data_IF_336651133980
#
_entry.id   IF_336651133980
#
_cell.length_a   1.000
_cell.length_b   1.000
_cell.length_c   1.000
_cell.angle_alpha   90.00
_cell.angle_beta   90.00
_cell.angle_gamma   90.00
#
_symmetry.space_group_name_H-M   'P 1'
#
loop_
_entity.id
_entity.type
_entity.pdbx_description
1 polymer ?
#
# COMPACT_ATOMS: atom_id res chain seq x y z
N UNK A 1 47.16 -36.80 -3.81
CA UNK A 1 46.18 -36.29 -2.90
C UNK A 1 45.56 -35.46 -4.40
N UNK A 2 44.04 -35.83 -4.21
CA UNK A 2 43.20 -35.09 -4.86
C UNK A 2 41.49 -34.56 -3.94
N UNK A 3 42.16 -33.06 -4.09
CA UNK A 3 41.37 -32.14 -3.01
C UNK A 3 39.59 -31.73 -4.19
N UNK A 4 38.70 -32.24 -3.72
CA UNK A 4 37.37 -32.22 -4.27
C UNK A 4 36.85 -31.05 -3.43
N UNK A 5 36.48 -30.05 -5.04
CA UNK A 5 35.89 -28.96 -4.21
C UNK A 5 34.56 -28.81 -3.94
N UNK A 6 33.78 -29.31 -3.16
CA UNK A 6 32.48 -29.20 -3.24
C UNK A 6 31.76 -27.61 -3.24
N UNK A 7 31.51 -27.23 -4.09
CA UNK A 7 30.59 -25.97 -4.61
C UNK A 7 29.38 -25.92 -3.84
N UNK A 8 29.36 -25.03 -3.07
CA UNK A 8 28.10 -25.51 -2.19
C UNK A 8 27.45 -24.56 -3.24
N UNK A 9 25.93 -25.21 -3.49
CA UNK A 9 24.84 -24.09 -4.20
C UNK A 9 24.32 -23.46 -3.25
N UNK A 10 24.08 -22.17 -3.27
CA UNK A 10 23.62 -20.90 -2.89
C UNK A 10 22.23 -21.03 -3.16
N UNK A 11 21.41 -21.84 -1.79
CA UNK A 11 19.95 -21.67 -1.73
C UNK A 11 19.44 -20.35 -1.86
N UNK A 12 19.19 -20.45 -2.87
CA UNK A 12 18.52 -19.21 -3.27
C UNK A 12 16.97 -19.10 -2.97
N UNK A 13 16.84 -18.38 -1.36
CA UNK A 13 16.17 -17.78 -0.80
C UNK A 13 15.11 -17.35 -1.94
N UNK A 14 14.06 -17.96 -1.89
CA UNK A 14 12.47 -17.72 -2.62
C UNK A 14 12.31 -16.53 -1.89
N UNK A 15 12.44 -15.46 -1.95
CA UNK A 15 11.78 -14.20 -1.65
C UNK A 15 10.37 -14.49 -2.30
N UNK A 16 9.70 -14.70 -1.03
CA UNK A 16 7.61 -13.91 -1.93
C UNK A 16 8.34 -12.88 -1.96
N UNK A 17 7.40 -12.70 -3.40
CA UNK A 17 7.87 -11.36 -3.98
C UNK A 17 6.74 -10.88 -3.68
N UNK A 18 6.54 -9.90 -2.37
CA UNK A 18 6.04 -9.25 -2.06
C UNK A 18 5.04 -8.78 -3.41
N UNK A 19 3.13 -8.93 -3.46
CA UNK A 19 2.61 -8.73 -4.75
C UNK A 19 1.88 -7.71 -4.13
N UNK A 20 1.73 -6.53 -4.88
CA UNK A 20 0.40 -5.61 -4.53
C UNK A 20 -0.57 -6.41 -4.26
N UNK A 21 -1.51 -6.25 -2.67
CA UNK A 21 -2.78 -6.31 -2.77
C UNK A 21 -3.36 -5.02 -2.39
N UNK A 22 -4.57 -5.86 -3.57
CA UNK A 22 -5.93 -4.81 -3.84
C UNK A 22 -7.25 -4.95 -3.28
N UNK A 23 -7.95 -4.72 -2.29
CA UNK A 23 -9.17 -4.80 -2.12
C UNK A 23 -10.20 -3.85 -1.27
N UNK A 24 -11.21 -3.67 -1.70
CA UNK A 24 -12.35 -3.33 -1.10
C UNK A 24 -12.14 -3.06 0.21
N UNK A 25 -12.21 -1.51 0.56
CA UNK A 25 -12.90 -1.33 1.96
C UNK A 25 -13.23 -1.83 2.94
N UNK A 26 -14.53 -2.03 2.20
CA UNK A 26 -15.47 -2.91 3.46
C UNK A 26 -15.33 -4.33 3.17
N UNK A 27 -14.52 -5.09 2.23
CA UNK A 27 -13.25 -6.15 2.67
C UNK A 27 -12.39 -6.08 4.16
N UNK A 28 -11.93 -4.91 3.95
CA UNK A 28 -10.49 -4.84 5.47
C UNK A 28 -10.96 -5.31 6.68
N UNK A 29 -10.90 -6.52 7.19
CA UNK A 29 -11.24 -6.91 8.38
C UNK A 29 -9.95 -6.60 9.34
N UNK A 30 -9.78 -6.95 10.51
CA UNK A 30 -9.28 -6.36 11.47
C UNK A 30 -7.95 -6.80 11.41
N UNK A 31 -7.63 -8.10 10.75
CA UNK A 31 -6.01 -8.79 10.27
C UNK A 31 -5.78 -8.11 9.67
N UNK A 32 -6.09 -7.58 8.03
CA UNK A 32 -5.53 -6.82 7.14
C UNK A 32 -5.41 -5.56 7.93
N UNK A 33 -6.00 -4.72 8.67
CA UNK A 33 -6.19 -3.45 9.29
C UNK A 33 -4.76 -3.54 9.80
N UNK A 34 -4.62 -4.10 10.50
CA UNK A 34 -3.06 -4.89 11.79
C UNK A 34 -2.14 -4.69 10.77
N UNK A 35 -2.25 -5.76 9.54
CA UNK A 35 -1.21 -5.53 8.63
C UNK A 35 -0.84 -4.72 7.65
N UNK A 36 -1.86 -3.63 7.43
CA UNK A 36 -1.54 -2.44 7.20
C UNK A 36 -0.94 -1.96 7.82
N UNK A 37 -1.58 -1.47 8.98
CA UNK A 37 -0.47 -0.51 10.44
C UNK A 37 0.62 -1.02 10.58
N UNK A 38 1.47 -2.33 10.03
CA UNK A 38 2.69 -2.88 10.78
C UNK A 38 3.72 -2.70 9.90
N UNK A 39 3.16 -2.95 8.52
CA UNK A 39 3.77 -2.52 7.20
C UNK A 39 3.78 -1.39 6.82
N UNK A 40 3.46 -0.03 7.60
CA UNK A 40 3.95 1.05 7.13
C UNK A 40 4.24 2.18 7.92
N UNK A 41 4.55 3.18 7.45
CA UNK A 41 5.32 4.31 8.74
C UNK A 41 4.30 4.41 9.34
N UNK A 42 4.62 5.44 11.02
CA UNK A 42 2.99 5.41 11.59
C UNK A 42 2.66 7.13 10.62
N UNK A 43 3.65 7.98 9.86
CA UNK A 43 2.99 8.89 8.85
C UNK A 43 2.42 8.25 8.28
N UNK A 44 2.66 7.33 7.16
CA UNK A 44 1.85 6.73 6.36
C UNK A 44 0.26 5.97 6.47
N UNK A 45 0.55 6.08 8.20
CA UNK A 45 -0.37 5.03 8.51
C UNK A 45 -1.78 6.36 8.97
N UNK A 46 -1.23 7.75 9.46
CA UNK A 46 -1.68 8.74 9.62
C UNK A 46 -2.21 9.50 8.53
N UNK A 47 -1.78 9.44 7.67
CA UNK A 47 -2.40 9.96 6.12
C UNK A 47 -3.66 8.71 5.46
N UNK A 48 -2.80 7.57 5.68
CA UNK A 48 -4.35 6.63 5.32
C UNK A 48 -5.69 7.17 6.32
N UNK A 49 -5.66 7.14 7.51
CA UNK A 49 -6.76 7.36 8.62
C UNK A 49 -7.17 9.15 7.79
N UNK A 50 -6.59 9.84 7.56
CA UNK A 50 -7.03 11.37 6.76
C UNK A 50 -7.36 11.12 6.20
N UNK A 51 -7.09 10.31 4.53
CA UNK A 51 -8.00 9.96 3.45
C UNK A 51 -9.10 9.32 3.43
N UNK A 52 -9.28 8.51 4.37
CA UNK A 52 -10.38 7.74 5.11
C UNK A 52 -11.60 8.85 5.93
N UNK A 53 -10.89 9.28 6.30
CA UNK A 53 -12.28 10.06 7.22
C UNK A 53 -12.70 11.07 5.69
N UNK A 54 -11.63 11.76 5.11
CA UNK A 54 -12.25 12.77 3.96
C UNK A 54 -13.32 12.06 3.45
N UNK A 55 -13.08 10.79 2.94
CA UNK A 55 -14.28 9.80 1.87
C UNK A 55 -15.67 9.46 2.88
N UNK A 56 -15.48 9.19 4.11
CA UNK A 56 -16.54 9.27 5.07
C UNK A 56 -17.32 10.44 5.23
N UNK A 57 -16.78 11.49 5.21
CA UNK A 57 -17.52 12.95 5.27
C UNK A 57 -17.57 13.17 3.72
N UNK A 58 -17.59 12.93 2.68
CA UNK A 58 -18.18 12.92 1.48
C UNK A 58 -19.19 11.70 1.16
N UNK A 59 -19.30 10.59 2.24
CA UNK A 59 -20.56 9.51 2.85
C UNK A 59 -20.15 8.86 0.89
N UNK A 60 -18.91 8.45 0.71
CA UNK A 60 -18.19 7.47 -0.22
C UNK A 60 -18.41 6.06 0.44
N UNK A 61 -19.22 4.84 -0.21
CA UNK A 61 -19.47 4.06 0.59
C UNK A 61 -18.16 3.04 0.56
N UNK A 62 -17.93 2.04 1.82
CA UNK A 62 -17.03 1.94 1.78
C UNK A 62 -16.49 0.09 0.57
N UNK A 63 -17.77 -0.01 0.20
CA UNK A 63 -17.87 -1.11 -1.22
C UNK A 63 -16.87 -0.67 -2.71
N UNK A 64 -17.34 0.79 -2.80
CA UNK A 64 -16.65 1.98 -3.92
C UNK A 64 -15.17 1.99 -3.01
N UNK A 65 -14.68 2.41 -2.20
CA UNK A 65 -13.39 2.63 -1.58
C UNK A 65 -12.25 1.50 -2.03
N UNK A 66 -11.28 1.36 -2.66
CA UNK A 66 -9.78 0.43 -3.05
C UNK A 66 -8.54 0.59 -2.19
N UNK A 67 -8.61 -0.15 -1.25
CA UNK A 67 -6.89 -0.17 -0.43
C UNK A 67 -6.00 -0.78 -1.24
N UNK A 68 -4.85 -0.60 -1.73
CA UNK A 68 -3.40 -1.44 -2.04
C UNK A 68 -2.42 -1.53 -1.38
N UNK A 69 -2.08 -2.31 -0.76
CA UNK A 69 -1.05 -2.18 0.01
C UNK A 69 0.23 -3.51 -0.76
N UNK A 70 1.19 -3.95 0.14
CA UNK A 70 2.42 -4.81 -0.10
C UNK A 70 2.65 -4.37 -1.50
N UNK A 71 2.81 -3.39 -2.02
CA UNK A 71 3.32 -2.94 -3.44
C UNK A 71 4.49 -2.42 -3.49
N UNK A 72 5.32 -3.43 -4.04
CA UNK A 72 7.02 -3.28 -4.02
C UNK A 72 7.53 -2.32 -4.81
N UNK A 73 6.59 -1.04 -5.27
CA UNK A 73 6.83 0.20 -6.27
C UNK A 73 6.44 1.22 -5.48
N UNK A 74 5.38 0.98 -4.28
CA UNK A 74 4.82 1.86 -3.06
C UNK A 74 5.36 1.95 -1.83
N UNK A 75 6.08 2.76 -1.10
CA UNK A 75 5.96 2.89 0.09
C UNK A 75 5.20 3.28 1.00
N UNK A 76 3.96 2.73 0.75
CA UNK A 76 3.01 3.42 1.34
C UNK A 76 1.51 2.20 1.11
N UNK A 77 0.57 3.45 1.46
CA UNK A 77 -0.71 2.75 0.79
C UNK A 77 -1.88 2.92 -0.12
N UNK A 78 -2.10 2.41 -1.11
CA UNK A 78 -3.04 3.03 -2.57
C UNK A 78 -4.31 2.87 -1.55
N UNK A 79 -4.69 4.37 -2.17
CA UNK A 79 -6.38 4.19 -2.03
C UNK A 79 -7.26 4.44 -3.50
N UNK A 80 -8.10 4.33 -3.78
CA UNK A 80 -8.62 4.14 -5.08
C UNK A 80 -10.12 4.33 -4.68
N UNK A 81 -10.89 5.69 -5.99
CA UNK A 81 -12.50 5.17 -5.65
C UNK A 81 -13.05 5.01 -6.89
N UNK A 82 -14.02 3.82 -6.82
CA UNK A 82 -14.44 2.69 -7.86
C UNK A 82 -15.07 4.05 -8.82
N UNK A 83 -14.96 4.07 -10.31
CA UNK A 83 -15.78 4.41 -11.44
C UNK A 83 -15.28 6.36 -11.28
N UNK A 84 -14.19 6.45 -10.40
CA UNK A 84 -13.75 7.48 -10.47
C UNK A 84 -12.58 7.54 -11.13
N UNK A 85 -11.80 8.38 -11.61
CA UNK A 85 -10.22 8.68 -12.20
C UNK A 85 -9.69 9.16 -10.64
N UNK A 86 -10.42 9.20 -9.64
CA UNK A 86 -9.63 9.83 -8.05
C UNK A 86 -9.26 8.68 -7.21
N UNK A 87 -7.64 8.91 -7.38
CA UNK A 87 -6.65 7.71 -6.81
C UNK A 87 -5.62 8.61 -5.71
N UNK A 88 -5.18 8.23 -4.72
CA UNK A 88 -4.47 8.85 -4.06
C UNK A 88 -3.12 7.40 -3.73
N UNK A 89 -2.17 8.09 -2.98
CA UNK A 89 -1.17 7.35 -1.91
C UNK A 89 -0.67 8.08 -0.83
N UNK A 90 -0.60 7.21 0.04
CA UNK A 90 0.26 7.76 1.27
C UNK A 90 1.28 7.52 1.20
N UNK A 91 2.16 8.04 0.87
CA UNK A 91 3.88 7.48 0.88
C UNK A 91 4.45 8.62 1.45
N UNK A 92 5.40 7.90 2.58
CA UNK A 92 6.48 8.36 3.68
C UNK A 92 6.30 9.39 3.76
N UNK A 93 4.78 9.62 4.42
CA UNK A 93 4.10 10.24 5.34
C UNK A 93 3.70 11.31 4.31
N UNK A 94 3.20 11.49 3.11
CA UNK A 94 2.51 12.15 2.21
C UNK A 94 1.38 12.05 1.21
N UNK A 95 0.51 12.30 1.50
CA UNK A 95 -1.11 12.27 0.84
C UNK A 95 -0.68 12.78 -0.69
N UNK A 96 -0.78 11.64 -1.45
CA UNK A 96 -0.65 12.31 -3.14
C UNK A 96 -1.83 11.88 -3.49
N UNK A 97 -2.27 12.69 -4.41
CA UNK A 97 -3.25 12.41 -5.68
C UNK A 97 -3.10 12.34 -7.09
N UNK A 98 -3.47 11.68 -7.53
CA UNK A 98 -3.48 11.41 -9.09
C UNK A 98 -4.07 12.73 -9.78
N UNK A 99 -2.90 13.86 -10.48
CA UNK A 99 -3.60 14.26 -11.20
C UNK A 99 -2.60 15.17 -12.37
N UNK A 100 -3.50 15.23 -13.65
CA UNK A 100 -2.94 15.35 -14.58
C UNK A 100 -2.26 14.41 -15.65
N UNK A 101 -1.72 12.98 -14.71
CA UNK A 101 -1.03 12.17 -15.63
C UNK A 101 0.03 11.75 -14.52
N UNK A 102 0.13 12.49 -12.93
CA UNK A 102 1.28 12.25 -11.83
C UNK A 102 0.67 12.35 -10.89
N UNK A 103 1.49 11.57 -9.86
CA UNK A 103 0.90 11.76 -8.14
C UNK A 103 1.48 13.11 -7.74
N UNK A 104 0.74 14.03 -6.83
CA UNK A 104 1.35 15.31 -6.75
C UNK A 104 1.08 15.40 -4.92
N UNK A 105 1.78 15.84 -4.39
CA UNK A 105 1.81 15.79 -2.85
C UNK A 105 0.56 16.74 -2.57
N UNK A 106 -0.37 16.31 -1.84
CA UNK A 106 -1.31 17.61 -1.68
C UNK A 106 -1.18 18.03 0.31
N UNK A 107 -0.80 17.16 0.66
CA UNK A 107 -0.73 17.11 2.57
C UNK A 107 0.55 16.33 2.72
N UNK A 108 1.24 16.77 3.83
CA UNK A 108 2.19 16.05 4.77
C UNK A 108 1.42 16.15 6.40
N UNK A 109 2.36 14.76 6.59
CA UNK A 109 1.82 14.47 8.53
C UNK A 109 2.89 13.58 8.67
#
# INVERSE_FOLDING_TARGET
MKTIFILALPALALSDAARAETLELSKIDRKTELHIQRGNTKQSVQCFAYILKDFQDRKIRKSDIYVTFDDPNIDGIGVGIAETDENYTCEAGELRAWEAGEYRAVKRF
#
